data_IF_540431949973
#
_entry.id   IF_540431949973
#
_cell.length_a   1.000
_cell.length_b   1.000
_cell.length_c   1.000
_cell.angle_alpha   90.00
_cell.angle_beta   90.00
_cell.angle_gamma   90.00
#
_symmetry.space_group_name_H-M   'P 1'
#
loop_
_entity.id
_entity.type
_entity.pdbx_description
1 polymer ?
#
# COMPACT_ATOMS: atom_id res chain seq x y z
N UNK A 1 -12.64 -7.20 -25.44
CA UNK A 1 -13.31 -6.79 -24.60
C UNK A 1 -13.67 -7.11 -23.66
N UNK A 2 -14.30 -7.95 -23.24
CA UNK A 2 -15.14 -9.17 -22.37
C UNK A 2 -14.01 -9.52 -21.14
N UNK A 3 -12.81 -9.94 -21.64
CA UNK A 3 -11.86 -10.51 -21.14
C UNK A 3 -11.02 -9.50 -20.49
N UNK A 4 -10.91 -8.67 -20.82
CA UNK A 4 -10.31 -7.19 -20.15
C UNK A 4 -11.10 -6.71 -19.09
N UNK A 5 -12.14 -6.89 -19.13
CA UNK A 5 -13.39 -6.42 -18.19
C UNK A 5 -13.22 -7.17 -17.24
N UNK A 6 -13.26 -8.30 -17.29
CA UNK A 6 -12.87 -10.19 -16.41
C UNK A 6 -11.56 -9.74 -15.68
N UNK A 7 -10.72 -9.50 -16.37
CA UNK A 7 -8.91 -8.88 -15.71
C UNK A 7 -9.13 -7.78 -14.99
N UNK A 8 -10.18 -6.95 -15.14
CA UNK A 8 -9.93 -5.48 -14.14
C UNK A 8 -11.37 -5.70 -12.78
N UNK A 9 -11.90 -6.28 -13.44
CA UNK A 9 -13.33 -6.76 -12.17
C UNK A 9 -12.54 -7.68 -10.81
N UNK A 10 -11.46 -9.08 -11.76
CA UNK A 10 -11.04 -10.01 -10.83
C UNK A 10 -9.66 -8.71 -10.22
N UNK A 11 -8.65 -8.44 -10.80
CA UNK A 11 -8.11 -6.92 -9.76
C UNK A 11 -8.41 -6.01 -8.76
N UNK A 12 -9.21 -5.54 -9.26
CA UNK A 12 -10.19 -4.22 -8.37
C UNK A 12 -11.17 -5.14 -7.04
N UNK A 13 -11.51 -6.55 -7.26
CA UNK A 13 -12.26 -7.27 -6.17
C UNK A 13 -11.19 -7.61 -4.98
N UNK A 14 -10.05 -8.39 -5.60
CA UNK A 14 -9.17 -8.48 -4.59
C UNK A 14 -8.14 -7.71 -4.15
N UNK A 15 -8.34 -6.51 -4.62
CA UNK A 15 -7.60 -5.39 -4.34
C UNK A 15 -8.56 -4.25 -3.21
N UNK A 16 -9.71 -4.44 -3.31
CA UNK A 16 -10.76 -3.79 -2.22
C UNK A 16 -10.92 -4.69 -1.07
N UNK A 17 -10.47 -5.87 -1.28
CA UNK A 17 -11.33 -6.74 -0.35
C UNK A 17 -9.83 -7.13 0.17
N UNK A 18 -8.60 -6.84 0.23
CA UNK A 18 -7.41 -6.67 0.85
C UNK A 18 -7.10 -5.52 1.45
N UNK A 19 -7.47 -4.47 0.67
CA UNK A 19 -7.24 -2.90 1.35
C UNK A 19 -8.23 -2.66 2.78
N UNK A 20 -9.45 -2.81 2.09
CA UNK A 20 -10.59 -2.82 3.51
C UNK A 20 -10.25 -3.81 4.17
N UNK A 21 -9.83 -5.12 4.30
CA UNK A 21 -9.31 -6.05 4.92
C UNK A 21 -8.30 -5.24 6.41
N UNK A 22 -7.32 -4.75 5.41
CA UNK A 22 -5.83 -4.38 5.85
C UNK A 22 -6.25 -3.07 6.90
N UNK A 23 -7.04 -1.83 5.98
CA UNK A 23 -7.42 -0.81 6.82
C UNK A 23 -8.26 -0.76 7.87
N UNK A 24 -9.71 -1.73 7.45
CA UNK A 24 -9.91 -1.47 8.58
C UNK A 24 -9.50 -2.42 9.94
N UNK A 25 -8.80 -3.81 9.79
CA UNK A 25 -7.91 -3.96 10.81
C UNK A 25 -6.66 -3.61 12.10
N UNK A 26 -6.39 -1.91 10.58
CA UNK A 26 -5.27 -1.12 11.38
C UNK A 26 -6.33 -0.36 12.22
N UNK A 27 -7.19 0.22 11.51
CA UNK A 27 -7.94 1.14 12.17
C UNK A 27 -8.84 0.92 13.52
N UNK A 28 -9.06 -0.41 13.31
CA UNK A 28 -9.71 -1.27 14.60
C UNK A 28 -8.25 -1.55 15.97
N UNK A 29 -6.75 -1.69 15.40
CA UNK A 29 -6.07 -1.92 15.99
C UNK A 29 -5.58 -0.70 17.20
N UNK A 30 -5.84 0.65 16.05
CA UNK A 30 -5.61 2.13 16.42
C UNK A 30 -7.08 2.81 17.85
N UNK A 31 -7.84 1.63 17.54
CA UNK A 31 -9.07 2.48 18.14
C UNK A 31 -8.77 1.96 19.52
N UNK A 32 -8.26 1.26 20.24
CA UNK A 32 -7.95 1.27 21.26
C UNK A 32 -6.98 2.59 21.94
N UNK A 33 -7.51 3.14 23.13
CA UNK A 33 -7.04 4.46 23.72
C UNK A 33 -5.29 4.49 23.97
N UNK A 34 -4.38 3.65 23.04
CA UNK A 34 -3.09 3.66 23.33
C UNK A 34 -2.29 5.39 23.41
N UNK A 35 -1.44 5.69 24.26
CA UNK A 35 -0.77 6.97 24.71
C UNK A 35 0.38 6.51 23.31
N UNK A 36 -0.25 7.84 22.20
CA UNK A 36 0.19 7.30 21.45
C UNK A 36 -0.53 6.95 19.81
N UNK A 37 -1.62 7.43 19.80
CA UNK A 37 -2.67 6.94 18.50
C UNK A 37 -2.47 7.94 17.80
N UNK A 38 -2.39 9.08 18.13
CA UNK A 38 -1.84 10.32 16.59
C UNK A 38 -0.39 10.17 16.33
N UNK A 39 0.15 9.71 16.85
CA UNK A 39 1.77 9.11 16.43
C UNK A 39 1.69 7.63 15.16
N UNK A 40 0.91 6.70 15.44
CA UNK A 40 0.17 5.91 14.91
C UNK A 40 -0.76 6.00 13.57
N UNK A 41 -1.50 7.04 14.07
CA UNK A 41 -2.58 7.66 12.78
C UNK A 41 -1.55 8.42 11.70
N UNK A 42 -0.86 9.45 12.13
CA UNK A 42 0.12 9.85 10.84
C UNK A 42 0.88 9.04 10.66
N UNK A 43 2.06 8.13 11.20
CA UNK A 43 2.62 7.40 9.80
C UNK A 43 1.67 6.20 8.83
N UNK A 44 0.47 6.17 9.38
CA UNK A 44 -0.54 5.01 8.51
C UNK A 44 -1.04 6.10 7.39
N UNK A 45 -1.28 7.59 7.76
CA UNK A 45 -1.73 8.27 6.55
C UNK A 45 -0.76 9.33 6.06
N UNK A 46 0.63 9.33 5.67
CA UNK A 46 1.58 9.85 5.77
C UNK A 46 1.77 9.30 3.85
N UNK A 47 1.87 7.73 3.76
CA UNK A 47 1.88 7.46 2.91
C UNK A 47 0.28 7.44 1.57
N UNK A 48 -0.33 7.71 2.16
CA UNK A 48 -1.89 7.76 1.77
C UNK A 48 -2.03 9.22 1.13
N UNK A 49 -1.53 9.87 1.40
CA UNK A 49 -1.31 11.32 0.67
C UNK A 49 -0.02 11.52 -0.34
N UNK A 50 0.75 10.88 -0.62
CA UNK A 50 1.89 10.71 -1.51
C UNK A 50 0.37 10.87 -2.90
N UNK A 51 0.93 11.11 -4.33
CA UNK A 51 0.44 11.11 -5.36
C UNK A 51 0.54 9.78 -5.89
N UNK A 52 -0.54 9.23 -6.43
CA UNK A 52 -0.04 7.65 -6.93
C UNK A 52 0.91 8.03 -7.86
N UNK A 53 1.81 8.77 -8.79
CA UNK A 53 2.86 8.87 -9.64
C UNK A 53 3.96 8.97 -8.63
N UNK A 54 4.13 10.09 -7.30
CA UNK A 54 5.00 9.32 -6.36
C UNK A 54 5.43 7.58 -5.78
N UNK A 55 4.32 7.16 -5.94
CA UNK A 55 3.73 5.75 -5.13
C UNK A 55 4.64 4.60 -6.11
N UNK A 56 4.21 5.20 -7.39
CA UNK A 56 4.36 4.27 -8.73
C UNK A 56 5.95 4.85 -8.69
N UNK A 57 6.85 5.15 -9.08
CA UNK A 57 7.83 5.77 -8.94
C UNK A 57 8.91 5.38 -7.89
N UNK A 58 8.45 5.14 -6.20
CA UNK A 58 8.70 4.32 -5.28
C UNK A 58 8.99 3.06 -5.84
N UNK A 59 8.10 2.37 -6.01
CA UNK A 59 8.03 0.97 -6.56
C UNK A 59 9.20 0.41 -7.70
N UNK A 60 8.97 1.69 -8.36
CA UNK A 60 10.03 1.27 -10.08
C UNK A 60 10.98 1.23 -9.35
N UNK A 61 11.61 2.36 -8.40
CA UNK A 61 12.88 2.69 -7.66
C UNK A 61 13.44 1.24 -6.88
N UNK A 62 12.65 0.94 -5.90
CA UNK A 62 12.28 -0.52 -5.56
C UNK A 62 12.68 -1.50 -5.72
N UNK A 63 11.91 -2.04 -6.94
CA UNK A 63 12.54 -3.24 -8.20
C UNK A 63 13.39 -2.73 -9.16
N UNK A 64 14.06 -1.91 -9.28
CA UNK A 64 15.17 -1.62 -10.19
C UNK A 64 16.48 -2.09 -10.27
N UNK A 65 16.41 -2.74 -10.96
CA UNK A 65 17.79 -4.28 -10.40
C UNK A 65 19.27 -3.56 -10.75
N UNK A 66 19.39 -2.69 -11.04
CA UNK A 66 20.29 -1.78 -10.87
C UNK A 66 21.17 -0.83 -9.67
N UNK A 67 19.88 -0.52 -9.50
CA UNK A 67 20.54 0.71 -8.37
C UNK A 67 18.92 0.34 -6.88
N UNK A 68 18.07 -0.21 -7.16
CA UNK A 68 17.16 -0.42 -6.12
C UNK A 68 17.24 -0.89 -4.57
N UNK A 69 17.15 -0.84 -4.09
CA UNK A 69 17.48 -1.68 -2.52
C UNK A 69 17.21 -3.06 -2.69
N UNK A 70 16.37 -3.86 -3.64
CA UNK A 70 16.31 -5.04 -3.26
C UNK A 70 17.51 -5.53 -4.14
N UNK A 71 18.00 -4.84 -5.14
CA UNK A 71 19.30 -5.58 -6.34
C UNK A 71 20.72 -5.71 -4.86
N UNK A 72 20.48 -4.90 -3.95
CA UNK A 72 21.81 -4.49 -2.77
C UNK A 72 21.04 -5.87 -1.26
N UNK A 73 20.00 -5.70 -1.44
CA UNK A 73 20.08 -7.09 -0.06
C UNK A 73 19.57 -8.20 -0.67
N UNK A 74 19.88 -8.71 -2.07
CA UNK A 74 20.07 -9.95 -2.71
C UNK A 74 21.69 -10.14 -3.26
N UNK A 75 22.31 -9.57 -3.41
CA UNK A 75 24.30 -9.56 -3.53
C UNK A 75 24.57 -9.58 -2.36
#
# INVERSE_FOLDING_TARGET
IWIAMQTTAHFVFWTILLQTLIGFTLAWLIDRKFRGHAFWTTIILVPMMLSPAVVGNFWRFLYEPQIGLFAYAVS
#
